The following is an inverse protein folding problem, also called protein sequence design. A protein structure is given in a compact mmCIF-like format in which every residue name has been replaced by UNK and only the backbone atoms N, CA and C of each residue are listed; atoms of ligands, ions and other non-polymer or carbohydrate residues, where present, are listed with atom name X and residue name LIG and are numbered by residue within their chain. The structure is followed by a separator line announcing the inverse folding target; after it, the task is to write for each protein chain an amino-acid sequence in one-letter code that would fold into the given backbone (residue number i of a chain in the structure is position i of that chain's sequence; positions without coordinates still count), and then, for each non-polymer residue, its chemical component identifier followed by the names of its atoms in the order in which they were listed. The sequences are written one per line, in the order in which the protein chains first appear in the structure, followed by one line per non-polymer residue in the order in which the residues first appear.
data_IF_284388688649
#
_entry.id   IF_284388688649
#
_cell.length_a   1.000
_cell.length_b   1.000
_cell.length_c   1.000
_cell.angle_alpha   90.00
_cell.angle_beta   90.00
_cell.angle_gamma   90.00
#
_symmetry.space_group_name_H-M   'P 1'
#
loop_
_entity.id
_entity.type
_entity.pdbx_description
1 polymer ?
#
# COMPACT_ATOMS: atom_id res chain seq x y z
N UNK A 1 22.70 18.87 -26.43
CA UNK A 1 21.81 18.03 -26.41
C UNK A 1 21.05 17.38 -24.81
N UNK A 2 20.46 17.98 -24.55
CA UNK A 2 19.95 17.93 -22.89
C UNK A 2 18.24 17.26 -23.65
N UNK A 3 17.92 16.77 -24.63
CA UNK A 3 16.65 16.30 -25.00
C UNK A 3 15.92 14.72 -23.92
N UNK A 4 17.24 14.43 -23.13
CA UNK A 4 16.94 12.55 -22.54
C UNK A 4 16.80 12.74 -21.02
N UNK A 5 16.87 13.94 -20.06
CA UNK A 5 16.54 13.38 -19.31
C UNK A 5 15.55 13.58 -18.48
N UNK A 6 14.69 14.39 -19.35
CA UNK A 6 13.19 14.28 -18.91
C UNK A 6 12.39 13.96 -19.06
N UNK A 7 12.26 12.73 -19.94
CA UNK A 7 11.38 11.65 -20.31
C UNK A 7 11.77 10.46 -18.93
N UNK A 8 12.95 10.32 -18.85
CA UNK A 8 13.34 9.11 -17.46
C UNK A 8 12.14 9.63 -15.58
N UNK A 9 12.45 10.53 -15.86
CA UNK A 9 11.82 11.46 -14.99
C UNK A 9 10.14 11.47 -14.74
N UNK A 10 9.81 11.91 -16.33
CA UNK A 10 8.39 11.90 -16.42
C UNK A 10 7.63 10.29 -16.31
N UNK A 11 8.10 9.26 -16.99
CA UNK A 11 7.80 7.80 -17.13
C UNK A 11 7.58 7.18 -15.58
N UNK A 12 9.20 7.44 -14.98
CA UNK A 12 8.85 6.81 -13.38
C UNK A 12 8.08 7.55 -12.69
N UNK A 13 7.57 8.73 -12.61
CA UNK A 13 6.41 9.72 -11.66
C UNK A 13 5.46 9.36 -12.01
N UNK A 14 4.93 9.23 -13.56
CA UNK A 14 3.34 8.70 -13.80
C UNK A 14 3.41 7.02 -13.48
N UNK A 15 4.06 6.08 -13.67
CA UNK A 15 4.28 4.62 -12.85
C UNK A 15 4.07 4.60 -11.44
N UNK A 16 4.98 5.40 -10.61
CA UNK A 16 4.54 5.49 -9.10
C UNK A 16 3.21 6.11 -8.98
N UNK A 17 2.53 7.14 -9.77
CA UNK A 17 1.50 8.04 -9.66
C UNK A 17 0.42 7.09 -9.70
N UNK A 18 0.47 6.20 -10.84
CA UNK A 18 -0.22 5.17 -11.33
C UNK A 18 -0.92 4.21 -10.36
N UNK A 19 0.65 3.50 -9.96
CA UNK A 19 0.66 2.54 -8.68
C UNK A 19 -0.09 2.70 -7.79
N UNK A 20 -0.19 4.33 -6.99
CA UNK A 20 -0.65 4.72 -5.84
C UNK A 20 -1.30 4.68 -5.71
N UNK A 21 -2.17 5.44 -7.10
CA UNK A 21 -3.77 5.77 -7.61
C UNK A 21 -4.40 3.81 -7.28
N UNK A 22 -3.75 3.37 -8.12
CA UNK A 22 -4.55 1.70 -7.90
C UNK A 22 -4.59 1.11 -6.22
N UNK A 23 -3.52 1.46 -5.71
CA UNK A 23 -3.39 0.96 -4.36
C UNK A 23 -4.63 2.45 -3.33
N UNK A 24 -4.83 3.53 -3.54
CA UNK A 24 -5.64 4.33 -3.14
C UNK A 24 -7.54 3.55 -3.22
N UNK A 25 -7.62 3.05 -4.54
CA UNK A 25 -8.82 2.54 -5.08
C UNK A 25 -9.45 1.37 -4.34
N UNK A 26 -8.10 0.70 -4.38
CA UNK A 26 -8.10 -0.61 -3.40
C UNK A 26 -8.22 -0.50 -1.58
N UNK A 27 -7.32 0.18 -1.06
CA UNK A 27 -7.41 0.69 0.07
C UNK A 27 -9.20 1.37 0.80
N UNK A 28 -9.20 2.10 -0.65
CA UNK A 28 -11.08 2.92 -0.37
C UNK A 28 -12.09 1.85 -0.22
N UNK A 29 -12.18 0.60 -1.09
CA UNK A 29 -12.95 -0.42 -1.20
C UNK A 29 -12.79 -1.43 -0.19
N UNK A 30 -11.47 -1.48 0.31
CA UNK A 30 -11.79 -2.45 1.54
C UNK A 30 -11.83 -1.57 2.89
N UNK A 31 -12.00 -0.22 2.77
CA UNK A 31 -12.81 0.67 4.06
C UNK A 31 -13.99 0.22 3.84
N UNK A 32 -14.78 0.33 2.54
CA UNK A 32 -16.24 0.38 2.54
C UNK A 32 -16.44 -1.08 3.24
N UNK A 33 -15.76 -2.29 1.98
CA UNK A 33 -16.22 -3.67 2.77
C UNK A 33 -15.68 -3.94 4.20
N UNK A 34 -15.31 -3.46 5.30
CA UNK A 34 -15.05 -3.41 5.97
C UNK A 34 -15.77 -2.41 7.28
N UNK A 35 -15.72 -1.70 6.48
CA UNK A 35 -16.86 -0.28 7.42
C UNK A 35 -18.29 -0.54 7.73
N UNK A 36 -18.79 -1.31 6.30
CA UNK A 36 -20.06 -2.01 6.48
C UNK A 36 -20.23 -3.32 7.59
N UNK A 37 -19.13 -4.09 7.88
CA UNK A 37 -19.88 -4.99 8.98
C UNK A 37 -19.37 -4.06 10.00
N UNK A 38 -18.77 -3.34 10.33
CA UNK A 38 -18.62 -2.54 11.34
C UNK A 38 -19.83 -1.39 11.61
N UNK A 39 -20.35 -1.05 10.73
CA UNK A 39 -21.82 -0.07 10.90
C UNK A 39 -23.18 -1.41 11.13
N UNK A 40 -23.06 -2.56 10.49
CA UNK A 40 -23.72 -3.81 10.71
C UNK A 40 -23.69 -3.89 12.43
N UNK A 41 -22.10 -3.96 13.31
CA UNK A 41 -22.26 -4.37 14.23
C UNK A 41 -22.95 -3.41 15.22
N UNK A 42 -22.34 -2.42 14.68
CA UNK A 42 -23.05 -0.68 15.72
C UNK A 42 -24.40 -1.23 15.65
N UNK A 43 -24.87 -1.08 14.61
CA UNK A 43 -26.54 -1.26 14.79
C UNK A 43 -27.39 -2.58 15.21
N UNK A 44 -26.41 -3.23 15.13
CA UNK A 44 -27.31 -4.50 15.96
C UNK A 44 -26.49 -3.99 17.34
N UNK A 45 -26.01 -3.18 17.97
CA UNK A 45 -25.46 -3.12 19.51
C UNK A 45 -24.88 -3.88 20.15
N UNK A 46 -24.49 -4.58 19.07
CA UNK A 46 -23.06 -5.51 19.73
C UNK A 46 -21.25 -4.32 19.16
N UNK A 47 -20.60 -5.23 19.76
CA UNK A 47 -18.97 -4.85 20.30
C UNK A 47 -18.48 -5.01 18.69
N UNK A 48 -17.66 -3.72 18.21
CA UNK A 48 -17.11 -3.77 17.21
C UNK A 48 -15.47 -4.83 17.19
N UNK A 49 -15.98 -5.88 16.55
CA UNK A 49 -14.57 -6.93 16.45
C UNK A 49 -13.32 -6.09 15.99
N UNK A 50 -12.30 -6.22 16.95
CA UNK A 50 -10.82 -5.15 16.52
C UNK A 50 -10.29 -5.62 15.50
N UNK A 51 -10.99 -7.01 14.63
CA UNK A 51 -10.47 -7.32 13.58
C UNK A 51 -10.82 -6.42 12.41
N UNK A 52 -12.19 -5.93 12.48
CA UNK A 52 -12.39 -5.24 11.33
C UNK A 52 -12.08 -3.58 11.55
N UNK A 53 -12.14 -3.25 12.92
CA UNK A 53 -11.51 -1.91 13.09
C UNK A 53 -9.82 -2.21 12.80
N UNK A 54 -9.21 -2.88 13.08
CA UNK A 54 -8.01 -3.09 12.43
C UNK A 54 -7.70 -2.65 11.11
N UNK A 55 -8.75 -3.24 10.17
CA UNK A 55 -8.46 -3.70 8.88
C UNK A 55 -9.07 -2.06 8.12
N UNK A 56 -10.35 -1.31 8.70
CA UNK A 56 -10.37 0.13 8.32
C UNK A 56 -9.62 1.32 8.59
N UNK A 57 -8.51 0.60 10.09
CA UNK A 57 -7.64 1.71 10.39
C UNK A 57 -6.31 1.77 9.19
N UNK A 58 -5.87 0.47 8.85
CA UNK A 58 -4.60 -0.13 7.76
C UNK A 58 -5.41 0.66 6.39
N UNK A 59 -6.20 0.44 6.01
CA UNK A 59 -6.83 0.69 4.76
C UNK A 59 -6.87 2.65 5.04
N UNK A 60 -7.79 3.04 5.89
CA UNK A 60 -7.20 4.70 5.84
C UNK A 60 -5.64 5.05 5.89
N UNK A 61 -5.07 4.32 6.78
CA UNK A 61 -3.77 5.13 6.26
C UNK A 61 -2.96 5.27 5.12
N UNK A 62 -3.69 3.72 4.14
CA UNK A 62 -3.38 3.10 2.78
C UNK A 62 -3.32 4.68 2.18
N UNK A 63 -4.78 4.91 2.37
CA UNK A 63 -5.53 6.05 1.75
C UNK A 63 -4.97 7.48 1.32
N UNK A 64 -4.92 7.67 2.76
CA UNK A 64 -4.25 9.17 3.23
C UNK A 64 -2.78 8.85 2.78
N UNK A 65 -1.94 8.01 2.96
CA UNK A 65 -0.62 7.44 2.25
C UNK A 65 -0.63 7.78 0.97
N UNK A 66 -1.37 7.21 0.28
CA UNK A 66 -1.43 7.16 -1.19
C UNK A 66 -1.72 8.63 -2.13
N UNK A 67 -2.84 8.91 -1.47
CA UNK A 67 -2.95 10.60 -1.85
C UNK A 67 -1.74 11.67 -0.99
N UNK A 68 -1.15 11.42 -0.33
CA UNK A 68 -0.16 12.12 -0.18
C UNK A 68 1.04 11.96 -0.64
N UNK A 69 1.39 10.80 -1.41
CA UNK A 69 2.74 10.36 -1.65
C UNK A 69 2.11 10.32 -3.70
N UNK A 70 0.43 10.86 -4.07
CA UNK A 70 0.61 11.79 -5.61
C UNK A 70 1.20 13.01 -5.68
N UNK A 71 2.10 13.63 -3.96
CA UNK A 71 2.20 14.88 -4.68
C UNK A 71 4.04 15.09 -4.29
N UNK A 72 4.16 15.19 -5.85
CA UNK A 72 5.85 15.04 -5.90
C UNK A 72 6.85 15.55 -4.94
N UNK A 73 6.18 16.24 -4.45
CA UNK A 73 7.21 16.90 -3.15
C UNK A 73 7.62 16.22 -2.28
N UNK A 74 7.04 15.11 -1.84
CA UNK A 74 6.80 14.16 -0.70
C UNK A 74 7.59 12.93 -1.03
N UNK A 75 8.17 12.45 -2.49
CA UNK A 75 8.21 11.76 -3.17
C UNK A 75 10.16 11.67 -3.04
N UNK A 76 10.38 12.77 -2.52
CA UNK A 76 12.03 13.20 -1.81
C UNK A 76 12.33 12.82 -1.03
N UNK A 77 11.42 12.35 0.20
CA UNK A 77 12.07 11.83 0.98
C UNK A 77 12.88 10.87 1.13
N UNK A 78 14.23 10.35 2.06
CA UNK A 78 14.88 9.63 1.50
C UNK A 78 13.78 8.26 2.60
N UNK A 79 13.45 8.54 3.56
CA UNK A 79 12.21 7.41 4.11
C UNK A 79 11.23 6.66 3.52
N UNK A 80 10.63 7.36 2.15
CA UNK A 80 9.45 6.81 1.52
C UNK A 80 9.64 5.12 1.75
N UNK A 81 10.80 4.34 0.96
CA UNK A 81 10.91 3.09 0.91
C UNK A 81 10.20 2.52 2.32
N UNK A 82 11.15 3.06 3.67
CA UNK A 82 10.73 2.86 4.65
C UNK A 82 9.18 2.39 5.18
N UNK A 83 8.47 3.72 4.60
CA UNK A 83 7.10 3.91 5.18
C UNK A 83 6.46 2.64 4.19
N UNK A 84 6.83 2.99 2.71
CA UNK A 84 6.33 1.50 1.96
C UNK A 84 6.35 0.27 2.29
N UNK A 85 7.43 0.08 3.12
CA UNK A 85 7.59 -1.65 3.42
C UNK A 85 6.49 -1.76 4.52
N UNK A 86 6.48 -0.58 5.64
CA UNK A 86 5.60 -0.75 6.82
C UNK A 86 4.10 -0.87 6.94
N UNK A 87 4.02 -0.36 5.50
CA UNK A 87 2.20 -0.71 4.82
C UNK A 87 2.53 -1.83 4.47
N UNK A 88 3.04 -2.16 3.52
CA UNK A 88 3.42 -3.36 3.39
C UNK A 88 3.05 -4.72 4.44
N UNK A 89 4.33 -4.48 5.39
CA UNK A 89 3.76 -5.78 6.68
C UNK A 89 2.19 -5.77 7.27
N UNK A 90 2.03 -3.97 7.41
CA UNK A 90 0.61 -4.16 8.07
C UNK A 90 -0.92 -4.85 6.97
N UNK A 91 -0.17 -4.51 5.57
CA UNK A 91 -1.71 -5.33 4.85
C UNK A 91 -1.03 -6.75 4.68
N UNK A 92 0.00 -7.64 5.40
CA UNK A 92 0.37 -8.54 5.20
C UNK A 92 -0.04 -9.03 6.36
N UNK A 93 -0.52 -8.31 7.33
CA UNK A 93 -1.34 -8.79 9.00
C UNK A 93 -2.90 -8.99 8.62
N UNK A 94 -3.20 -7.55 7.79
CA UNK A 94 -4.42 -7.66 7.81
C UNK A 94 -5.04 -9.05 6.75
N UNK A 95 -4.62 -9.49 5.74
CA UNK A 95 -4.25 -10.84 4.94
C UNK A 95 -4.49 -11.55 5.59
N UNK A 96 -3.40 -11.94 6.50
CA UNK A 96 -3.43 -12.90 7.33
C UNK A 96 -4.17 -13.27 8.35
N UNK A 97 -4.68 -12.63 9.39
CA UNK A 97 -5.97 -12.38 9.66
C UNK A 97 -7.19 -12.97 9.17
N UNK A 98 -7.29 -12.33 7.93
CA UNK A 98 -8.57 -12.86 7.38
C UNK A 98 -8.59 -14.01 6.12
N UNK A 99 -6.69 -14.29 5.97
CA UNK A 99 -7.17 -15.80 4.93
C UNK A 99 -7.20 -17.03 6.06
N UNK A 100 -6.70 -16.59 6.90
CA UNK A 100 -6.55 -17.78 8.26
C UNK A 100 -8.55 -18.13 8.49
N UNK A 101 -9.04 -16.59 8.59
CA UNK A 101 -10.74 -16.77 9.12
C UNK A 101 -11.31 -17.50 7.76
N UNK A 102 -11.48 -16.97 6.97
CA UNK A 102 -12.18 -17.11 5.33
C UNK A 102 -11.88 -18.00 4.59
N UNK A 103 -10.90 -18.99 4.59
CA UNK A 103 -9.83 -19.74 3.51
C UNK A 103 -10.28 -21.10 4.21
N UNK A 104 -10.15 -21.00 4.97
CA UNK A 104 -10.86 -22.46 5.79
C UNK A 104 -12.11 -22.75 5.66
N UNK A 105 -13.10 -21.52 5.79
CA UNK A 105 -14.36 -21.67 6.78
C UNK A 105 -15.29 -21.90 4.84
N UNK A 106 -16.00 -23.74 5.01
CA UNK A 106 -16.37 -24.31 4.09
C UNK A 106 -18.50 -23.41 3.94
N UNK A 107 -18.46 -22.29 3.06
CA UNK A 107 -19.96 -21.62 2.64
C UNK A 107 -20.91 -22.24 2.48
N UNK A 108 -21.79 -22.87 3.97
CA UNK A 108 -22.87 -23.66 3.73
C UNK A 108 -24.24 -23.01 3.82
N UNK A 109 -23.99 -22.20 1.98
CA UNK A 109 -25.08 -21.44 1.04
C UNK A 109 -24.90 -19.86 1.38
N UNK A 110 -23.94 -19.66 2.59
CA UNK A 110 -24.29 -18.02 3.24
C UNK A 110 -23.50 -17.55 2.26
N UNK A 111 -24.38 -16.57 1.93
CA UNK A 111 -24.33 -15.28 0.56
C UNK A 111 -22.45 -14.50 1.56
N UNK A 112 -23.05 -13.85 2.32
CA UNK A 112 -21.77 -12.60 3.28
C UNK A 112 -20.56 -13.74 3.50
N UNK A 113 -20.17 -15.35 3.43
CA UNK A 113 -19.07 -15.56 3.93
C UNK A 113 -18.48 -15.91 2.19
N UNK A 114 -19.18 -15.80 1.28
CA UNK A 114 -18.81 -16.28 0.20
C UNK A 114 -17.98 -14.42 -0.41
N UNK A 115 -19.31 -13.68 -0.29
CA UNK A 115 -18.55 -12.06 0.01
C UNK A 115 -17.13 -11.83 0.39
N UNK A 116 -17.15 -12.23 1.47
CA UNK A 116 -15.63 -12.17 2.25
C UNK A 116 -14.71 -12.54 1.90
N UNK A 117 -14.78 -14.19 1.43
CA UNK A 117 -13.91 -14.88 0.53
C UNK A 117 -13.18 -13.76 -0.28
N UNK A 118 -14.32 -13.18 -1.61
CA UNK A 118 -13.74 -12.17 -2.17
C UNK A 118 -12.99 -10.67 -1.81
N UNK A 119 -13.05 -10.28 -0.77
CA UNK A 119 -12.65 -9.70 -0.19
C UNK A 119 -10.91 -10.21 0.34
N UNK A 120 -10.91 -11.03 0.91
CA UNK A 120 -9.74 -11.51 0.98
C UNK A 120 -8.94 -11.98 -0.14
N UNK A 121 -9.24 -12.18 -1.47
CA UNK A 121 -8.67 -11.39 -2.34
C UNK A 121 -7.85 -9.98 -2.73
N UNK A 122 -9.31 -9.16 -2.40
CA UNK A 122 -8.62 -7.78 -2.97
C UNK A 122 -8.03 -7.57 -1.92
N UNK A 123 -7.48 -7.73 -0.45
CA UNK A 123 -6.73 -7.89 0.46
C UNK A 123 -5.52 -8.06 0.00
N UNK A 124 -5.56 -9.42 -1.17
CA UNK A 124 -3.92 -9.94 -1.45
C UNK A 124 -3.46 -9.10 -2.31
N UNK A 125 -4.17 -8.48 -3.45
CA UNK A 125 -3.85 -7.95 -4.40
C UNK A 125 -3.35 -6.39 -4.01
N UNK A 126 -3.79 -6.13 -2.96
CA UNK A 126 -3.30 -4.63 -2.47
C UNK A 126 -2.43 -4.93 -1.66
N UNK A 127 -2.14 -5.19 -0.96
CA UNK A 127 -0.50 -6.50 -0.45
C UNK A 127 0.25 -6.49 -1.69
N UNK A 128 0.23 -7.00 -2.69
CA UNK A 128 1.13 -7.41 -3.54
C UNK A 128 0.88 -5.99 -4.08
N UNK A 129 0.81 -5.17 -4.07
CA UNK A 129 0.98 -3.73 -4.95
C UNK A 129 1.42 -2.93 -3.86
N UNK A 130 1.29 -2.96 -2.74
CA UNK A 130 2.39 -2.30 -1.86
C UNK A 130 3.39 -2.85 -1.53
N UNK A 131 4.12 -4.36 -2.25
CA UNK A 131 5.53 -4.63 -1.74
C UNK A 131 5.82 -4.56 -3.24
N UNK A 132 5.22 -4.55 -4.55
CA UNK A 132 5.87 -3.88 -5.80
C UNK A 132 6.07 -2.15 -5.70
N UNK A 133 5.43 -1.34 -5.02
CA UNK A 133 5.51 -0.22 -4.77
C UNK A 133 6.72 0.14 -3.63
N UNK A 134 6.73 -0.92 -2.79
CA UNK A 134 8.31 -0.81 -1.99
C UNK A 134 9.61 -1.54 -2.54
N UNK A 135 9.51 -2.49 -3.24
CA UNK A 135 10.47 -2.98 -3.84
C UNK A 135 11.25 -2.10 -4.93
N UNK A 136 10.23 -1.21 -5.39
CA UNK A 136 10.52 -0.13 -6.29
C UNK A 136 11.12 1.06 -6.01
N UNK A 137 10.73 1.32 -4.95
CA UNK A 137 10.97 2.39 -4.08
C UNK A 137 12.49 2.40 -3.43
N UNK A 138 12.70 0.90 -2.79
CA UNK A 138 13.98 0.45 -2.53
C UNK A 138 14.94 0.02 -3.93
N UNK A 139 14.64 -0.31 -4.66
CA UNK A 139 15.40 -0.60 -5.97
C UNK A 139 16.01 1.11 -6.44
N UNK A 140 15.19 2.02 -6.84
CA UNK A 140 15.26 3.51 -6.84
C UNK A 140 15.88 4.33 -5.99
N UNK A 141 16.40 3.24 -4.38
CA UNK A 141 16.77 4.08 -4.14
C UNK A 141 18.72 3.47 -3.90
N UNK A 142 18.66 2.47 -3.86
CA UNK A 142 20.20 1.77 -4.45
C UNK A 142 20.43 2.10 -5.52
N UNK A 143 20.06 2.63 -6.46
CA UNK A 143 20.63 3.18 -7.86
C UNK A 143 20.91 4.39 -7.59
N UNK A 144 20.13 5.06 -6.54
CA UNK A 144 20.88 6.52 -6.99
C UNK A 144 21.64 7.13 -5.34
N UNK A 145 21.68 5.73 -4.78
CA UNK A 145 22.85 5.96 -3.47
C UNK A 145 24.41 6.05 -4.34
N UNK A 146 24.29 5.73 -5.17
CA UNK A 146 26.14 5.34 -5.69
C UNK A 146 26.46 6.55 -6.47
N UNK A 147 25.81 7.43 -6.28
CA UNK A 147 26.53 8.83 -6.76
C UNK A 147 26.71 9.94 -6.05
N UNK A 148 27.48 9.29 -4.77
CA UNK A 148 27.91 10.00 -3.85
C UNK A 148 29.40 10.00 -3.19
N UNK A 149 29.85 9.37 -4.49
CA UNK A 149 31.19 10.00 -4.01
C UNK A 149 32.23 10.98 -4.92
N UNK A 150 31.40 12.51 -4.85
CA UNK A 150 32.08 13.42 -5.07
C UNK A 150 32.69 14.10 -4.14
N UNK A 151 33.89 14.31 -4.18
CA UNK A 151 35.33 15.02 -2.96
C UNK A 151 35.98 14.00 -2.90
N UNK A 152 37.26 13.42 -3.67
CA UNK A 152 38.24 13.07 -3.80
C UNK A 152 39.13 14.57 -3.70
N UNK A 153 39.28 15.49 -2.97
CA UNK A 153 39.69 16.67 -3.22
C UNK A 153 41.56 15.84 -2.83
N UNK A 154 41.87 15.15 -4.62
CA UNK A 154 43.55 15.48 -4.92
C UNK A 154 43.85 17.05 -5.41
N UNK A 155 44.22 17.83 -3.99
CA UNK A 155 45.54 19.02 -4.53
C UNK A 155 46.59 18.65 -4.76
N UNK A 156 46.71 19.15 -6.12
CA UNK A 156 48.06 18.59 -6.65
C UNK A 156 48.50 19.87 -6.34
N UNK A 157 50.10 19.68 -5.70
CA UNK A 157 51.32 20.20 -5.27
C UNK A 157 51.67 21.82 -5.35
#
# INVERSE_FOLDING_TARGET
MAFGAGLTSSKSYLYFSTLHFLAFVFAVTVCGLYGVELDRARKADKYADSKWVFAVVVGGLSALSSILFCIPFILRFAFKWVWDFVLFILWTAVFGVFANMYIHEHPEGNNDIRRMKHAVWVDLVNMLLWLVIAVSALAYWFKHRHTRSQFTSRAIV
#
